data_IF_608960348518
#
_entry.id   IF_608960348518
#
_cell.length_a   1.000
_cell.length_b   1.000
_cell.length_c   1.000
_cell.angle_alpha   90.00
_cell.angle_beta   90.00
_cell.angle_gamma   90.00
#
_symmetry.space_group_name_H-M   'P 1'
#
loop_
_entity.id
_entity.type
_entity.pdbx_description
1 polymer ?
#
# COMPACT_ATOMS: atom_id res chain seq x y z
N UNK A 1 12.68 -19.87 -12.38
CA UNK A 1 12.49 -18.31 -13.10
C UNK A 1 14.24 -17.84 -12.25
N UNK A 2 14.16 -16.38 -12.39
CA UNK A 2 15.36 -15.89 -11.56
C UNK A 2 15.16 -14.86 -10.15
N UNK A 3 15.61 -15.43 -9.14
CA UNK A 3 15.26 -14.47 -8.42
C UNK A 3 15.90 -13.03 -8.17
N UNK A 4 16.73 -13.00 -9.18
CA UNK A 4 17.32 -11.43 -8.83
C UNK A 4 16.34 -10.37 -10.02
N UNK A 5 15.20 -10.45 -10.71
CA UNK A 5 14.15 -9.88 -10.60
C UNK A 5 13.18 -9.54 -9.56
N UNK A 6 13.60 -10.28 -8.55
CA UNK A 6 12.83 -9.44 -7.36
C UNK A 6 13.34 -8.60 -6.40
N UNK A 7 15.50 -8.54 -6.47
CA UNK A 7 16.05 -7.44 -6.21
C UNK A 7 16.22 -6.64 -7.00
N UNK A 8 14.92 -5.73 -7.49
CA UNK A 8 15.63 -4.80 -7.99
C UNK A 8 16.22 -3.49 -7.55
N UNK A 9 16.96 -2.79 -8.07
CA UNK A 9 17.56 -1.42 -7.49
C UNK A 9 16.64 -0.70 -6.57
N UNK A 10 15.31 -0.56 -7.01
CA UNK A 10 14.63 0.08 -6.62
C UNK A 10 14.21 -0.70 -4.88
N UNK A 11 14.25 -1.85 -4.79
CA UNK A 11 13.95 -2.60 -3.80
C UNK A 11 14.94 -2.63 -2.57
N UNK A 12 16.03 -2.86 -3.23
CA UNK A 12 17.48 -2.51 -2.53
C UNK A 12 17.50 -1.09 -1.52
N UNK A 13 17.29 0.06 -2.22
CA UNK A 13 16.92 1.55 -1.91
C UNK A 13 15.89 1.29 -0.81
N UNK A 14 14.85 0.46 -1.34
CA UNK A 14 13.32 0.71 0.07
C UNK A 14 14.53 0.45 0.96
N UNK A 15 15.02 -1.30 1.34
CA UNK A 15 15.54 -1.93 2.43
C UNK A 15 16.45 -0.91 2.86
N UNK A 16 17.51 0.02 2.22
CA UNK A 16 18.54 0.34 2.78
C UNK A 16 17.92 1.56 3.86
N UNK A 17 16.88 2.34 2.93
CA UNK A 17 16.17 3.07 3.27
C UNK A 17 15.40 2.88 4.76
N UNK A 18 14.38 1.93 4.72
CA UNK A 18 13.67 1.41 6.21
C UNK A 18 14.99 0.75 7.24
N UNK A 19 16.16 -0.02 6.96
CA UNK A 19 16.95 -0.30 7.77
C UNK A 19 17.42 1.25 8.69
N UNK A 20 18.00 1.88 7.78
CA UNK A 20 18.38 3.89 8.14
C UNK A 20 17.47 4.09 9.34
N UNK A 21 16.36 3.98 9.07
CA UNK A 21 15.30 4.44 10.22
C UNK A 21 14.88 3.75 11.10
N UNK A 22 14.88 2.36 10.63
CA UNK A 22 14.56 1.42 12.09
C UNK A 22 15.56 0.18 11.91
N UNK A 23 17.18 0.07 12.71
CA UNK A 23 18.19 -0.20 12.72
C UNK A 23 18.26 -1.96 13.98
N UNK A 24 16.69 -1.91 13.95
CA UNK A 24 16.71 -3.28 14.90
C UNK A 24 15.71 -4.20 13.98
N UNK A 25 15.57 -3.99 12.94
CA UNK A 25 15.17 -4.64 11.65
C UNK A 25 15.96 -5.75 11.52
N UNK A 26 15.61 -7.57 10.99
CA UNK A 26 16.90 -8.44 10.50
C UNK A 26 16.77 -7.95 9.08
N UNK A 27 17.82 -7.74 8.37
CA UNK A 27 18.44 -7.79 7.19
C UNK A 27 17.98 -8.65 6.52
N UNK A 28 17.66 -10.21 6.33
CA UNK A 28 17.22 -11.45 6.09
C UNK A 28 15.84 -11.43 5.95
N UNK A 29 14.91 -10.63 7.32
CA UNK A 29 13.60 -10.90 7.02
C UNK A 29 13.31 -9.72 5.59
N UNK A 30 14.08 -8.44 5.66
CA UNK A 30 13.73 -7.41 4.60
C UNK A 30 13.66 -7.90 3.39
N UNK A 31 14.97 -9.27 3.03
CA UNK A 31 15.27 -9.55 1.85
C UNK A 31 14.02 -10.42 1.69
N UNK A 32 13.38 -11.64 2.38
CA UNK A 32 12.73 -12.41 2.71
C UNK A 32 11.25 -11.70 2.20
N UNK A 33 11.10 -10.69 2.41
CA UNK A 33 9.96 -9.59 2.04
C UNK A 33 9.63 -9.20 1.10
N UNK A 34 10.65 -8.62 0.28
CA UNK A 34 11.27 -8.14 -0.81
C UNK A 34 11.03 -9.68 -2.00
N UNK A 35 11.26 -11.04 -1.84
CA UNK A 35 11.41 -11.84 -2.54
C UNK A 35 10.09 -12.34 -2.18
N UNK A 36 9.45 -11.96 -1.60
CA UNK A 36 7.80 -12.86 -1.24
C UNK A 36 8.30 -14.36 -1.03
N UNK A 37 9.28 -14.64 -0.53
CA UNK A 37 9.67 -15.90 -0.38
C UNK A 37 8.71 -17.19 0.27
N UNK A 38 7.85 -16.84 0.84
CA UNK A 38 6.44 -17.29 1.48
C UNK A 38 5.86 -17.52 0.86
N UNK A 39 5.95 -17.31 -0.74
CA UNK A 39 4.82 -17.47 -2.02
C UNK A 39 6.12 -18.38 -3.23
N UNK A 40 7.82 -18.23 -3.08
CA UNK A 40 8.68 -18.91 -3.96
C UNK A 40 8.11 -20.48 -3.60
N UNK A 41 8.48 -21.52 -5.13
CA UNK A 41 8.58 -22.70 -5.49
C UNK A 41 9.46 -23.27 -4.59
N UNK A 42 9.55 -24.73 -3.70
CA UNK A 42 10.28 -25.28 -2.48
C UNK A 42 11.99 -25.02 -3.25
N UNK A 43 12.20 -25.19 -4.27
CA UNK A 43 13.86 -24.77 -4.70
C UNK A 43 14.18 -23.92 -5.02
N UNK A 44 13.29 -22.50 -5.26
CA UNK A 44 13.39 -21.22 -5.40
C UNK A 44 13.71 -20.55 -3.70
N UNK A 45 13.17 -21.12 -2.82
CA UNK A 45 13.20 -20.88 -1.62
C UNK A 45 14.40 -21.06 -1.27
N UNK A 46 14.84 -22.49 -1.34
CA UNK A 46 16.06 -23.24 -0.66
C UNK A 46 17.47 -22.23 -0.96
N UNK A 47 17.08 -21.84 -2.67
CA UNK A 47 18.28 -21.30 -3.51
C UNK A 47 18.58 -19.78 -2.77
N UNK A 48 17.46 -19.08 -2.63
CA UNK A 48 17.56 -17.79 -1.59
C UNK A 48 18.10 -17.95 -0.07
N UNK A 49 17.99 -19.09 0.42
CA UNK A 49 18.19 -19.64 1.75
C UNK A 49 19.72 -19.59 1.67
N UNK A 50 20.20 -20.57 0.46
CA UNK A 50 21.81 -20.76 0.47
C UNK A 50 22.25 -19.77 0.14
N UNK A 51 21.73 -18.66 -0.79
CA UNK A 51 22.43 -17.30 -1.42
C UNK A 51 23.07 -16.20 0.12
N UNK A 52 21.66 -16.15 1.17
CA UNK A 52 21.66 -15.72 2.57
C UNK A 52 23.01 -15.97 3.32
N UNK A 53 22.47 -17.31 3.55
CA UNK A 53 24.03 -18.12 4.42
C UNK A 53 25.05 -18.18 3.56
N UNK A 54 25.50 -17.75 2.78
CA UNK A 54 26.39 -17.72 2.13
C UNK A 54 27.18 -16.17 1.91
N UNK A 55 26.28 -15.27 2.09
CA UNK A 55 26.62 -13.72 2.63
C UNK A 55 26.47 -13.43 4.28
N UNK A 56 26.70 -14.70 4.98
CA UNK A 56 25.97 -14.32 6.28
C UNK A 56 25.14 -13.58 6.52
N UNK A 57 24.36 -13.69 5.89
CA UNK A 57 23.17 -12.82 6.33
C UNK A 57 22.23 -14.04 7.31
N UNK A 58 22.05 -14.19 8.69
CA UNK A 58 21.69 -14.99 9.21
C UNK A 58 20.36 -14.23 9.45
N UNK A 59 19.27 -14.92 9.45
CA UNK A 59 17.79 -14.66 10.61
C UNK A 59 18.55 -14.84 11.62
N UNK A 60 18.47 -13.69 12.76
CA UNK A 60 18.69 -13.90 14.18
C UNK A 60 17.06 -14.49 14.25
N UNK A 61 16.92 -15.47 15.26
CA UNK A 61 15.66 -15.78 15.56
C UNK A 61 15.50 -14.67 16.43
N UNK A 62 14.51 -13.78 16.19
CA UNK A 62 13.51 -12.88 16.83
C UNK A 62 13.52 -13.07 17.88
N UNK A 63 14.23 -13.11 19.08
CA UNK A 63 13.72 -13.30 20.64
C UNK A 63 12.95 -12.72 21.39
N UNK A 64 11.72 -12.96 20.75
CA UNK A 64 9.90 -12.41 20.57
C UNK A 64 9.82 -13.63 20.96
N UNK A 65 9.71 -14.40 21.61
CA UNK A 65 8.35 -15.18 22.37
C UNK A 65 7.04 -14.51 22.51
N UNK A 66 6.16 -14.64 21.71
CA UNK A 66 4.97 -13.71 21.96
C UNK A 66 4.40 -13.09 23.37
N UNK A 67 5.46 -12.25 23.71
CA UNK A 67 5.20 -11.88 25.30
C UNK A 67 5.42 -10.38 25.29
N UNK A 68 5.16 -9.71 24.50
CA UNK A 68 5.11 -8.06 24.40
C UNK A 68 3.71 -8.08 24.11
N UNK A 69 2.97 -7.23 24.80
CA UNK A 69 1.38 -6.75 24.57
C UNK A 69 2.35 -6.01 23.75
N UNK A 70 1.87 -6.41 22.55
CA UNK A 70 1.43 -5.33 21.15
C UNK A 70 -0.12 -4.77 21.21
N UNK A 71 0.73 -3.67 21.17
CA UNK A 71 -0.89 -2.15 21.70
C UNK A 71 -0.57 -1.36 20.52
N UNK A 72 -2.33 -0.78 20.04
CA UNK A 72 -2.30 -0.29 19.25
C UNK A 72 -3.05 0.75 19.68
N UNK A 73 -3.02 2.43 19.79
CA UNK A 73 -4.09 3.19 20.17
C UNK A 73 -3.62 4.65 20.14
N UNK A 74 -4.90 5.18 19.96
CA UNK A 74 -4.62 6.96 19.96
C UNK A 74 -4.66 7.40 21.14
N UNK A 75 -3.80 7.94 22.19
CA UNK A 75 -3.38 9.04 23.00
C UNK A 75 -2.87 10.64 22.39
N UNK A 76 -3.77 11.66 22.59
CA UNK A 76 -3.50 13.04 22.50
C UNK A 76 -3.54 12.91 21.15
N UNK A 77 -3.81 12.70 20.17
CA UNK A 77 -3.77 12.93 19.17
C UNK A 77 -2.62 12.36 18.07
N UNK A 78 -1.53 11.61 18.91
CA UNK A 78 -0.59 10.54 18.43
C UNK A 78 -0.85 9.12 18.68
N UNK A 79 -0.92 8.23 17.21
CA UNK A 79 -1.63 7.29 17.35
C UNK A 79 0.08 6.54 17.15
N UNK A 80 -0.11 5.28 18.43
CA UNK A 80 1.33 3.98 18.59
C UNK A 80 0.51 3.27 17.75
N UNK A 81 1.32 1.92 17.42
CA UNK A 81 1.20 1.36 17.01
C UNK A 81 2.02 0.13 17.23
N UNK A 82 2.62 -0.83 18.32
CA UNK A 82 3.80 -1.58 18.27
C UNK A 82 4.68 -0.34 18.95
N UNK A 83 5.64 -0.45 18.37
CA UNK A 83 6.94 0.47 18.86
C UNK A 83 6.66 1.77 17.97
N UNK A 84 5.95 1.88 17.12
CA UNK A 84 6.14 2.83 16.01
C UNK A 84 4.89 4.14 16.31
N UNK A 85 4.89 4.97 16.35
CA UNK A 85 3.96 6.55 16.31
C UNK A 85 3.99 7.45 15.47
N UNK A 86 2.95 8.43 15.31
CA UNK A 86 2.40 9.32 14.59
C UNK A 86 1.64 10.05 14.77
N UNK A 87 1.67 11.02 14.35
CA UNK A 87 -0.09 12.20 14.70
C UNK A 87 -0.37 11.76 13.83
N UNK A 88 -2.16 11.29 14.31
CA UNK A 88 -2.92 11.51 14.00
C UNK A 88 -3.72 12.64 12.79
N UNK A 89 -3.97 12.13 11.51
CA UNK A 89 -4.46 12.69 10.77
C UNK A 89 -6.15 13.51 10.46
N UNK A 90 -6.46 15.00 10.33
CA UNK A 90 -7.36 15.85 10.82
C UNK A 90 -7.80 15.69 9.46
N UNK A 91 -8.92 14.92 8.95
CA UNK A 91 -9.78 15.23 7.58
C UNK A 91 -10.91 16.26 7.79
N UNK A 92 -11.04 17.16 6.51
CA UNK A 92 -12.17 17.72 6.93
C UNK A 92 -13.57 16.60 6.24
N UNK A 93 -13.28 15.97 5.60
CA UNK A 93 -14.56 14.55 5.58
C UNK A 93 -14.37 13.55 5.98
N UNK A 94 -14.47 13.63 7.02
CA UNK A 94 -14.67 12.56 8.25
C UNK A 94 -15.53 11.41 7.92
N UNK A 95 -16.87 11.51 7.07
CA UNK A 95 -17.42 10.41 6.41
C UNK A 95 -16.64 9.38 5.45
N UNK A 96 -15.24 9.48 5.01
CA UNK A 96 -14.52 8.97 4.25
C UNK A 96 -13.71 8.04 5.31
N UNK A 97 -13.87 8.48 6.39
CA UNK A 97 -12.71 7.76 7.37
C UNK A 97 -13.45 6.38 7.76
N UNK A 98 -13.16 5.35 7.21
CA UNK A 98 -13.96 3.91 7.74
C UNK A 98 -14.15 3.76 9.14
N UNK A 99 -15.15 3.14 9.43
CA UNK A 99 -15.56 2.86 10.75
C UNK A 99 -15.32 1.56 10.77
N UNK A 100 -14.89 0.69 11.86
CA UNK A 100 -14.80 -0.96 11.30
C UNK A 100 -14.98 -1.22 12.94
N UNK A 101 -15.99 -2.13 12.95
CA UNK A 101 -15.74 -3.03 14.27
C UNK A 101 -14.36 -3.88 14.00
N UNK A 102 -13.55 -3.90 14.57
CA UNK A 102 -11.85 -4.91 14.88
C UNK A 102 -11.81 -5.20 15.92
N UNK A 103 -11.24 -6.77 16.34
CA UNK A 103 -10.78 -7.13 17.24
C UNK A 103 -9.40 -7.31 17.49
N UNK A 104 -8.66 -6.63 18.29
CA UNK A 104 -7.01 -6.49 17.88
C UNK A 104 -6.44 -8.06 18.38
N UNK A 105 -5.70 -7.86 17.24
CA UNK A 105 -4.93 -9.29 17.38
C UNK A 105 -3.44 -9.09 17.74
N UNK A 106 -2.38 -9.92 17.96
CA UNK A 106 -1.22 -9.21 17.88
C UNK A 106 -0.97 -9.71 16.30
N UNK A 107 -1.01 -10.42 15.81
CA UNK A 107 -0.62 -10.86 14.11
C UNK A 107 -1.00 -10.04 13.75
N UNK A 108 -2.13 -8.97 13.50
CA UNK A 108 -2.65 -8.02 13.15
C UNK A 108 -1.90 -7.01 12.96
N UNK A 109 -1.88 -6.12 14.31
CA UNK A 109 -0.82 -5.61 15.29
C UNK A 109 0.31 -4.99 14.55
N UNK A 110 1.23 -6.39 14.32
CA UNK A 110 2.46 -6.37 14.23
C UNK A 110 2.35 -6.25 12.14
N UNK A 111 1.29 -6.82 11.85
CA UNK A 111 0.86 -6.35 10.45
C UNK A 111 0.99 -4.59 10.17
N UNK A 112 -0.33 -4.16 11.22
CA UNK A 112 -0.42 -3.00 10.71
C UNK A 112 1.16 -1.59 11.47
N UNK A 113 1.81 -2.59 12.58
CA UNK A 113 2.95 -1.35 12.51
C UNK A 113 3.92 -1.53 11.22
N UNK A 114 4.14 -2.67 10.98
CA UNK A 114 4.69 -3.01 9.85
C UNK A 114 4.51 -1.98 8.72
N UNK A 115 3.01 -1.98 8.37
CA UNK A 115 2.43 -1.05 7.13
C UNK A 115 2.79 0.51 7.78
N UNK A 116 2.80 0.97 8.72
CA UNK A 116 2.66 1.67 9.80
C UNK A 116 4.34 2.35 9.04
N UNK A 117 5.48 1.35 9.19
CA UNK A 117 6.84 1.82 8.83
C UNK A 117 6.80 2.10 7.28
N UNK A 118 6.11 1.50 6.56
CA UNK A 118 6.37 1.50 4.99
C UNK A 118 5.09 2.91 4.69
N UNK A 119 4.36 2.86 5.19
CA UNK A 119 3.57 4.24 5.32
C UNK A 119 4.34 5.80 5.28
N UNK A 120 5.07 5.57 6.59
CA UNK A 120 5.61 7.06 6.89
C UNK A 120 7.05 7.02 6.23
N UNK A 121 7.46 6.09 5.59
CA UNK A 121 8.56 6.03 4.18
C UNK A 121 8.22 7.00 3.11
N UNK A 122 6.88 7.14 3.05
CA UNK A 122 6.12 7.09 1.96
C UNK A 122 5.78 6.00 0.57
N UNK A 123 6.26 4.88 1.07
CA UNK A 123 6.11 3.89 0.43
C UNK A 123 4.66 3.37 0.12
N UNK A 124 4.30 2.36 -1.20
CA UNK A 124 2.71 2.53 -1.43
C UNK A 124 2.74 0.50 -0.40
N UNK A 125 1.78 0.60 -0.65
CA UNK A 125 1.87 -0.57 0.43
C UNK A 125 0.88 -1.74 -0.49
N UNK A 126 1.51 -3.03 -0.19
CA UNK A 126 1.27 -4.30 -1.24
C UNK A 126 0.41 -5.26 -0.26
N UNK A 127 -0.91 -5.65 -0.22
CA UNK A 127 -0.82 -6.70 0.93
C UNK A 127 -1.12 -8.09 -0.02
N UNK A 128 -0.31 -9.18 0.79
CA UNK A 128 -0.71 -10.35 0.08
C UNK A 128 -0.70 -11.18 1.25
N UNK A 129 -1.77 -12.46 0.71
CA UNK A 129 -2.55 -13.27 1.29
C UNK A 129 -3.36 -14.19 1.41
N UNK A 130 -3.64 -14.87 1.89
CA UNK A 130 -4.83 -15.81 1.50
C UNK A 130 -6.54 -15.43 1.63
N UNK A 131 -7.16 -16.09 1.20
CA UNK A 131 -8.63 -15.65 0.67
C UNK A 131 -8.81 -16.23 2.32
N UNK A 132 -10.14 -14.99 2.90
CA UNK A 132 -10.40 -14.34 4.56
C UNK A 132 -9.90 -14.45 5.13
N UNK A 133 -8.36 -14.40 5.54
CA UNK A 133 -7.38 -13.46 6.19
C UNK A 133 -7.83 -12.22 7.17
N UNK A 134 -9.06 -11.58 6.14
CA UNK A 134 -8.74 -9.96 6.96
C UNK A 134 -8.13 -9.25 6.23
N UNK A 135 -7.45 -8.94 4.88
CA UNK A 135 -6.87 -8.22 4.77
C UNK A 135 -7.55 -6.76 4.89
N UNK A 136 -8.98 -6.80 4.03
CA UNK A 136 -9.56 -5.40 3.96
C UNK A 136 -10.04 -4.81 5.46
N UNK A 137 -10.20 -5.63 6.38
CA UNK A 137 -10.57 -5.24 7.65
C UNK A 137 -9.22 -4.41 8.49
N UNK A 138 -8.14 -4.90 8.64
CA UNK A 138 -7.00 -4.83 8.57
C UNK A 138 -6.50 -2.91 8.02
N UNK A 139 -6.61 -3.15 6.39
CA UNK A 139 -6.58 -1.88 6.00
C UNK A 139 -7.45 -0.50 6.52
N UNK A 140 -8.86 -0.89 6.43
CA UNK A 140 -9.89 -0.15 7.34
C UNK A 140 -9.04 0.24 8.50
N UNK A 141 -8.94 -0.79 9.68
CA UNK A 141 -8.72 -0.26 10.65
C UNK A 141 -7.50 0.29 11.09
N UNK A 142 -6.47 0.44 9.98
CA UNK A 142 -5.13 0.90 10.34
C UNK A 142 -5.33 2.51 9.59
N UNK A 143 -6.37 2.78 8.78
CA UNK A 143 -7.02 4.37 8.04
C UNK A 143 -7.63 4.99 9.31
N UNK A 144 -8.85 3.86 9.95
CA UNK A 144 -9.33 4.72 11.13
C UNK A 144 -8.58 5.06 11.89
N UNK A 145 -7.44 4.76 12.17
CA UNK A 145 -6.54 4.62 13.59
C UNK A 145 -5.52 5.78 13.31
N UNK A 146 -5.14 6.31 11.90
CA UNK A 146 -4.76 7.39 11.26
C UNK A 146 -5.75 7.94 10.96
N UNK A 147 -6.92 8.54 11.23
CA UNK A 147 -7.85 8.90 10.82
C UNK A 147 -7.62 9.59 9.39
N UNK A 148 -7.74 8.55 8.61
CA UNK A 148 -7.24 8.84 7.13
C UNK A 148 -8.75 8.81 6.30
N UNK A 149 -8.89 9.70 5.60
CA UNK A 149 -10.69 9.53 4.35
C UNK A 149 -9.67 8.57 3.20
N UNK A 150 -10.60 7.67 2.99
CA UNK A 150 -10.20 6.88 1.89
C UNK A 150 -11.11 6.74 0.20
N UNK A 151 -10.82 6.89 -0.45
CA UNK A 151 -11.34 6.35 -1.68
C UNK A 151 -10.82 4.72 -2.00
N UNK A 152 -12.29 4.11 -2.27
CA UNK A 152 -12.76 2.52 -2.44
C UNK A 152 -12.33 2.13 -3.94
N UNK A 153 -11.61 1.15 -4.49
CA UNK A 153 -11.84 0.79 -6.00
C UNK A 153 -11.61 -0.50 -6.21
N UNK A 154 -12.74 -1.41 -6.82
CA UNK A 154 -12.74 -2.51 -6.89
C UNK A 154 -12.23 -3.15 -7.83
N UNK A 155 -11.31 -3.92 -8.30
CA UNK A 155 -11.00 -4.34 -10.06
C UNK A 155 -11.53 -5.44 -10.39
N UNK A 156 -12.21 -5.77 -11.64
CA UNK A 156 -12.86 -6.75 -12.07
C UNK A 156 -11.91 -6.77 -13.14
N UNK A 157 -12.40 -8.22 -14.07
CA UNK A 157 -12.07 -8.80 -15.38
C UNK A 157 -12.50 -7.56 -16.44
N UNK A 158 -13.81 -6.97 -16.40
CA UNK A 158 -14.12 -6.62 -17.34
C UNK A 158 -13.96 -5.11 -16.83
N UNK A 159 -12.64 -4.38 -15.78
CA UNK A 159 -12.41 -3.37 -15.54
C UNK A 159 -11.48 -2.24 -16.94
N UNK A 160 -11.89 -1.43 -16.94
CA UNK A 160 -11.32 -0.85 -18.45
C UNK A 160 -10.61 0.43 -18.07
N UNK A 161 -9.57 0.93 -18.70
CA UNK A 161 -9.05 2.93 -18.48
C UNK A 161 -10.49 3.55 -18.11
N UNK A 162 -11.24 3.85 -19.40
CA UNK A 162 -12.70 4.46 -19.37
C UNK A 162 -13.13 4.43 -17.30
N UNK A 163 -13.57 3.04 -16.93
CA UNK A 163 -13.93 3.10 -15.85
C UNK A 163 -13.06 3.27 -14.64
N UNK A 164 -11.92 3.10 -14.58
CA UNK A 164 -10.86 3.73 -13.80
C UNK A 164 -10.81 5.14 -13.29
N UNK A 165 -10.64 5.98 -14.71
CA UNK A 165 -10.83 7.16 -14.55
C UNK A 165 -11.99 8.29 -14.50
N UNK A 166 -13.70 7.53 -15.53
CA UNK A 166 -14.48 8.23 -15.20
C UNK A 166 -15.44 7.17 -14.75
N UNK A 167 -16.66 7.61 -13.84
CA UNK A 167 -18.06 6.98 -13.68
C UNK A 167 -18.92 7.47 -14.28
N UNK A 168 -19.63 6.99 -14.99
CA UNK A 168 -21.13 7.08 -15.27
C UNK A 168 -21.81 7.19 -14.16
N UNK A 169 -22.72 8.53 -14.43
CA UNK A 169 -24.10 8.88 -13.64
C UNK A 169 -25.54 8.83 -14.25
N UNK A 170 -26.22 8.64 -13.36
CA UNK A 170 -27.44 9.23 -13.80
C UNK A 170 -27.88 10.20 -13.01
N UNK A 171 -28.23 11.19 -13.60
CA UNK A 171 -29.13 12.62 -13.54
C UNK A 171 -29.70 13.09 -13.92
N UNK A 172 -31.16 13.46 -13.65
CA UNK A 172 -32.16 14.13 -14.68
C UNK A 172 -32.79 13.24 -15.82
N UNK A 173 -31.72 11.94 -15.86
CA UNK A 173 -32.56 11.17 -16.76
C UNK A 173 -31.35 11.00 -17.85
N UNK A 174 -30.13 11.75 -17.84
CA UNK A 174 -28.86 12.46 -18.08
C UNK A 174 -27.91 11.42 -18.09
N UNK A 175 -26.69 10.58 -18.66
CA UNK A 175 -25.43 10.22 -18.14
C UNK A 175 -24.99 11.61 -17.89
N UNK A 176 -24.04 11.57 -17.28
CA UNK A 176 -23.17 12.06 -16.42
C UNK A 176 -22.16 11.88 -15.59
N UNK A 177 -20.95 12.27 -17.07
CA UNK A 177 -19.44 11.48 -16.02
C UNK A 177 -18.89 12.01 -14.93
N UNK A 178 -18.57 11.15 -13.91
CA UNK A 178 -18.12 12.30 -12.93
C UNK A 178 -16.77 11.66 -12.46
N UNK A 179 -16.00 12.36 -11.59
CA UNK A 179 -14.20 11.23 -11.86
C UNK A 179 -14.70 10.13 -10.75
N UNK A 180 -14.06 9.42 -11.00
CA UNK A 180 -14.08 8.05 -10.38
C UNK A 180 -13.00 7.84 -9.26
N UNK A 181 -13.12 7.10 -8.31
CA UNK A 181 -12.60 6.97 -6.57
C UNK A 181 -10.99 7.10 -6.59
N UNK A 182 -10.65 7.23 -7.95
CA UNK A 182 -8.59 7.30 -8.14
C UNK A 182 -8.97 8.35 -8.46
N UNK A 183 -9.37 9.13 -9.06
CA UNK A 183 -9.25 10.63 -9.35
C UNK A 183 -9.75 11.58 -8.41
N UNK A 184 -10.56 11.42 -7.47
CA UNK A 184 -10.87 12.04 -6.32
C UNK A 184 -9.24 11.79 -5.45
N UNK A 185 -9.47 10.72 -5.19
CA UNK A 185 -8.42 10.29 -4.11
C UNK A 185 -7.15 11.29 -4.81
N UNK A 186 -6.86 11.21 -6.01
CA UNK A 186 -5.41 12.27 -5.90
C UNK A 186 -5.85 14.06 -5.74
N UNK A 187 -6.97 14.13 -6.27
CA UNK A 187 -7.66 15.48 -5.89
C UNK A 187 -7.46 15.78 -4.64
N UNK A 188 -7.98 15.36 -3.88
CA UNK A 188 -8.05 15.61 -2.55
C UNK A 188 -7.55 14.83 -1.44
N UNK A 189 -6.00 14.22 -2.16
CA UNK A 189 -5.04 13.34 -1.05
C UNK A 189 -5.58 12.21 -0.09
N UNK A 190 -6.81 12.02 -0.56
CA UNK A 190 -7.14 10.63 0.17
C UNK A 190 -6.63 9.78 0.07
N UNK A 191 -6.84 8.60 1.21
CA UNK A 191 -5.67 7.29 0.42
C UNK A 191 -6.62 6.38 -0.39
N UNK A 192 -5.98 5.92 -1.58
CA UNK A 192 -6.65 4.84 -2.54
C UNK A 192 -6.46 3.61 -2.09
N UNK A 193 -7.72 2.82 -1.96
CA UNK A 193 -7.85 1.28 -1.57
C UNK A 193 -8.32 0.88 -2.47
N UNK A 194 -7.20 0.19 -3.30
CA UNK A 194 -7.66 -0.78 -4.81
C UNK A 194 -7.32 -2.24 -4.69
N UNK A 195 -8.67 -2.81 -4.49
CA UNK A 195 -8.69 -4.27 -4.14
C UNK A 195 -8.99 -5.21 -5.46
N UNK A 196 -8.58 -6.54 -5.20
CA UNK A 196 -8.59 -7.45 -6.05
C UNK A 196 -7.76 -7.50 -7.30
N UNK A 197 -6.87 -6.66 -7.44
CA UNK A 197 -5.68 -6.36 -8.38
C UNK A 197 -5.26 -7.33 -9.08
N UNK A 198 -5.23 -8.45 -8.79
CA UNK A 198 -5.18 -9.90 -9.65
C UNK A 198 -6.10 -9.77 -10.19
N UNK A 199 -6.81 -9.38 -10.20
CA UNK A 199 -8.41 -9.65 -11.39
C UNK A 199 -8.36 -9.02 -12.33
N UNK A 200 -7.83 -7.78 -12.16
CA UNK A 200 -7.80 -7.13 -13.57
C UNK A 200 -6.80 -7.19 -14.80
N UNK A 201 -7.39 -6.49 -15.95
CA UNK A 201 -6.73 -7.30 -16.96
C UNK A 201 -5.18 -6.33 -17.13
N UNK A 202 -4.47 -7.16 -17.55
CA UNK A 202 -2.91 -6.22 -18.07
C UNK A 202 -2.88 -4.60 -18.28
N UNK A 203 -3.70 -4.37 -19.31
CA UNK A 203 -3.80 -3.21 -19.10
C UNK A 203 -4.14 -2.23 -17.79
N UNK A 204 -5.17 -2.48 -17.54
CA UNK A 204 -5.35 -1.24 -16.24
C UNK A 204 -3.64 -1.26 -14.91
N UNK A 205 -3.87 -2.97 -14.91
CA UNK A 205 -2.56 -2.81 -14.02
C UNK A 205 -0.73 -1.76 -14.03
N UNK A 206 -0.80 -2.21 -15.87
CA UNK A 206 0.17 -1.40 -16.44
C UNK A 206 0.00 0.04 -16.14
N UNK A 207 -1.41 0.50 -16.03
CA UNK A 207 -1.50 1.84 -16.21
C UNK A 207 -1.32 2.53 -14.44
N UNK A 208 -1.99 1.56 -13.45
CA UNK A 208 -1.21 1.25 -11.95
C UNK A 208 -0.57 2.14 -11.71
N UNK A 209 0.38 0.76 -12.53
CA UNK A 209 2.32 0.81 -12.02
C UNK A 209 2.40 2.06 -12.58
N UNK A 210 2.20 2.25 -13.93
CA UNK A 210 2.53 3.60 -14.11
C UNK A 210 2.78 4.88 -13.23
N UNK A 211 1.12 5.03 -13.06
CA UNK A 211 1.10 5.74 -11.65
C UNK A 211 1.75 6.27 -10.62
N UNK A 212 2.43 4.24 -9.75
CA UNK A 212 2.95 4.39 -9.13
C UNK A 212 4.35 4.21 -8.82
N UNK A 213 4.78 4.69 -10.40
CA UNK A 213 6.64 4.55 -10.41
C UNK A 213 6.73 6.38 -11.06
N UNK A 214 5.93 7.11 -11.42
CA UNK A 214 6.47 8.13 -11.97
C UNK A 214 4.95 9.08 -12.19
N UNK A 215 4.07 8.68 -10.82
CA UNK A 215 3.38 10.02 -10.34
C UNK A 215 2.48 10.16 -11.40
N UNK A 216 2.26 10.05 -12.74
CA UNK A 216 1.48 10.57 -13.41
C UNK A 216 0.66 9.54 -14.55
N UNK A 217 -0.39 9.93 -14.83
CA UNK A 217 -1.24 9.22 -15.54
C UNK A 217 -2.27 10.38 -16.51
N UNK A 218 -2.82 9.44 -18.15
CA UNK A 218 -3.66 10.35 -18.95
C UNK A 218 -4.35 9.72 -18.48
N UNK A 219 -6.09 10.91 -18.50
CA UNK A 219 -7.51 10.32 -17.92
C UNK A 219 -7.86 10.06 -19.41
N UNK A 220 -8.84 9.07 -19.65
CA UNK A 220 -9.99 9.10 -20.88
C UNK A 220 -10.37 10.48 -20.73
N UNK A 221 -10.85 11.54 -20.03
CA UNK A 221 -11.45 12.99 -20.99
C UNK A 221 -9.96 13.94 -21.13
N UNK A 222 -9.10 13.56 -21.73
CA UNK A 222 -8.14 13.77 -22.34
C UNK A 222 -6.98 14.89 -20.79
N UNK A 223 -7.49 15.11 -19.32
CA UNK A 223 -6.84 15.65 -18.36
C UNK A 223 -5.60 14.68 -17.70
N UNK A 224 -4.89 15.33 -16.90
CA UNK A 224 -3.67 14.19 -16.83
C UNK A 224 -3.42 15.02 -15.08
N UNK A 225 -2.79 13.51 -14.60
CA UNK A 225 -2.34 13.54 -13.12
C UNK A 225 -0.77 13.59 -13.55
N UNK A 226 -0.07 14.63 -12.31
CA UNK A 226 1.35 14.93 -12.27
C UNK A 226 1.07 15.08 -11.05
N UNK A 227 2.31 14.11 -10.26
CA UNK A 227 2.43 14.07 -8.68
C UNK A 227 3.41 15.84 -8.38
N UNK A 228 4.19 15.77 -9.41
CA UNK A 228 5.24 16.87 -9.33
C UNK A 228 4.56 18.38 -9.73
N UNK A 229 4.56 19.16 -8.59
CA UNK A 229 3.79 19.93 -8.91
C UNK A 229 4.53 21.23 -9.97
N UNK A 230 6.06 21.08 -9.62
CA UNK A 230 6.90 22.12 -11.08
C UNK A 230 6.14 21.63 -12.24
N UNK A 231 5.82 20.64 -13.06
CA UNK A 231 5.70 19.41 -13.98
C UNK A 231 4.02 20.00 -14.21
N UNK A 232 3.35 20.29 -13.34
CA UNK A 232 2.31 20.85 -13.51
C UNK A 232 1.53 22.06 -13.51
N UNK A 233 2.69 23.26 -13.13
CA UNK A 233 2.47 24.77 -13.35
C UNK A 233 3.28 24.66 -14.73
N UNK A 234 2.45 24.77 -16.08
CA UNK A 234 2.52 25.30 -17.24
C UNK A 234 1.78 24.42 -18.22
N UNK A 235 1.36 23.13 -17.91
CA UNK A 235 0.75 21.83 -18.45
C UNK A 235 -1.19 22.60 -18.48
N UNK A 236 -1.99 22.91 -19.66
CA UNK A 236 -2.81 22.57 -19.56
C UNK A 236 -3.90 21.72 -18.90
N UNK A 237 -4.65 21.39 -18.43
CA UNK A 237 -5.58 20.13 -18.01
C UNK A 237 -4.89 19.00 -16.68
N UNK A 238 -3.97 19.83 -16.41
CA UNK A 238 -3.12 18.42 -14.84
C UNK A 238 -4.13 18.82 -13.78
N UNK A 239 -3.75 18.02 -13.23
CA UNK A 239 -4.85 17.61 -11.84
C UNK A 239 -3.55 17.46 -10.84
#
# INVERSE_FOLDING_TARGET
QSLASSLSTRQLLRICKRLSQYPDESIAQAVHKACLSRFLPSLARASLEKSLSRCSIQDSPDAAELTHDYCCGVHDGVLTIGKVTTSVYNPDQKIKVPDVLFYDNPQHIMVMEDMLKDFLLGEHLLLVGNQGVGKNKIVDRFLHLLNRPREYLQLHRDTTVQTLTLQPSLRDGVIVYEDSPLVKAVKLGHVLVVDEADKAPTNVTCILKALVESGEMVLADGRRIVSDPGEAEGRPGTI
#
